data_IF_861960516971
#
_entry.id   IF_861960516971
#
_cell.length_a   1.000
_cell.length_b   1.000
_cell.length_c   1.000
_cell.angle_alpha   90.00
_cell.angle_beta   90.00
_cell.angle_gamma   90.00
#
_symmetry.space_group_name_H-M   'P 1'
#
loop_
_entity.id
_entity.type
_entity.pdbx_description
1 polymer ?
#
# COMPACT_ATOMS: atom_id res chain seq x y z
N UNK A 1 -5.92 -10.01 1.80
CA UNK A 1 -6.57 -9.74 0.68
C UNK A 1 -7.36 -9.12 0.60
N UNK A 2 -8.22 -8.96 1.20
CA UNK A 2 -9.27 -7.70 1.68
C UNK A 2 -9.03 -6.19 1.58
N UNK A 3 -7.48 -5.70 2.48
CA UNK A 3 -6.69 -4.68 1.70
C UNK A 3 -6.15 -4.09 0.40
N UNK A 4 -5.74 -5.36 -0.53
CA UNK A 4 -5.94 -4.99 -1.73
C UNK A 4 -6.43 -4.71 -2.32
N UNK A 5 -7.48 -5.57 -2.32
CA UNK A 5 -8.90 -5.13 -3.11
C UNK A 5 -9.53 -3.97 -2.66
N UNK A 6 -9.67 -3.35 -1.28
CA UNK A 6 -9.59 -2.15 -1.23
C UNK A 6 -9.14 -1.64 -1.96
N UNK A 7 -7.43 -1.24 -1.89
CA UNK A 7 -6.63 -0.06 -2.47
C UNK A 7 -6.91 -0.36 -4.40
N UNK A 8 -7.25 -1.24 -4.90
CA UNK A 8 -7.77 -1.57 -6.28
C UNK A 8 -9.08 -0.98 -6.64
N UNK A 9 -10.19 -1.01 -5.49
CA UNK A 9 -11.28 -0.24 -6.01
C UNK A 9 -10.94 1.54 -5.66
N UNK A 10 -10.30 1.52 -4.00
CA UNK A 10 -9.97 3.09 -4.47
C UNK A 10 -9.40 3.69 -5.96
N UNK A 11 -8.61 3.08 -6.00
CA UNK A 11 -7.39 3.43 -7.59
C UNK A 11 -8.50 3.52 -8.60
N UNK A 12 -8.79 2.39 -9.05
CA UNK A 12 -9.75 2.69 -9.97
C UNK A 12 -11.32 3.33 -10.09
N UNK A 13 -11.72 3.55 -8.89
CA UNK A 13 -12.65 5.17 -8.79
C UNK A 13 -12.07 6.03 -9.19
N UNK A 14 -10.79 6.31 -8.17
CA UNK A 14 -10.49 7.70 -8.32
C UNK A 14 -10.25 7.73 -9.68
N UNK A 15 -9.62 7.25 -10.71
CA UNK A 15 -9.51 7.68 -11.85
C UNK A 15 -10.55 7.38 -12.64
N UNK A 16 -11.37 6.84 -12.48
CA UNK A 16 -12.53 6.81 -13.64
C UNK A 16 -13.50 8.82 -12.53
N UNK A 17 -13.02 9.08 -11.46
CA UNK A 17 -13.77 10.02 -11.44
C UNK A 17 -12.71 11.56 -11.37
N UNK A 18 -11.48 10.72 -11.75
CA UNK A 18 -10.55 12.24 -12.40
C UNK A 18 -10.90 12.12 -13.83
N UNK A 19 -11.41 11.47 -14.65
CA UNK A 19 -11.38 11.19 -16.20
C UNK A 19 -13.00 12.05 -16.26
N UNK A 20 -13.80 11.81 -15.48
CA UNK A 20 -14.99 13.19 -14.92
C UNK A 20 -14.68 14.49 -14.83
N UNK A 21 -13.92 14.43 -14.11
CA UNK A 21 -13.22 15.63 -13.55
C UNK A 21 -12.77 16.40 -15.06
N UNK A 22 -11.94 16.09 -15.69
CA UNK A 22 -11.38 16.36 -17.06
C UNK A 22 -12.35 16.98 -18.12
N UNK A 23 -13.47 15.89 -18.19
CA UNK A 23 -14.47 16.54 -19.34
C UNK A 23 -15.90 17.34 -18.57
N UNK A 24 -15.74 17.78 -17.45
CA UNK A 24 -16.80 18.67 -17.31
C UNK A 24 -16.37 20.20 -17.94
N UNK A 25 -17.57 20.56 -18.39
CA UNK A 25 -17.89 22.12 -18.78
C UNK A 25 -17.82 23.09 -18.47
N UNK A 26 -18.34 22.57 -16.97
CA UNK A 26 -18.60 23.68 -16.00
C UNK A 26 -18.07 23.77 -14.64
N UNK A 27 -17.51 25.07 -14.15
CA UNK A 27 -16.28 24.90 -13.30
C UNK A 27 -17.10 24.29 -11.55
N UNK A 28 -18.69 24.34 -11.72
CA UNK A 28 -18.63 23.71 -10.49
C UNK A 28 -19.50 22.10 -10.62
N UNK A 29 -19.31 21.30 -12.14
CA UNK A 29 -19.45 19.90 -11.93
C UNK A 29 -17.95 20.06 -11.65
N UNK A 30 -16.84 20.46 -12.34
CA UNK A 30 -15.53 19.72 -12.20
C UNK A 30 -15.37 19.97 -10.54
N UNK A 31 -15.63 21.13 -9.76
CA UNK A 31 -15.46 20.77 -8.47
C UNK A 31 -16.38 19.48 -7.55
N UNK A 32 -17.37 19.16 -7.80
CA UNK A 32 -18.22 18.00 -7.43
C UNK A 32 -17.41 16.83 -8.20
N UNK A 33 -16.43 16.58 -8.99
CA UNK A 33 -16.45 15.59 -9.34
C UNK A 33 -14.63 15.36 -8.92
N UNK A 34 -14.06 15.99 -8.30
CA UNK A 34 -12.58 16.79 -8.20
C UNK A 34 -12.11 16.62 -6.79
N UNK A 35 -12.66 16.96 -6.06
CA UNK A 35 -13.00 16.86 -4.85
C UNK A 35 -13.00 15.29 -3.99
N UNK A 36 -14.09 14.85 -4.57
CA UNK A 36 -14.01 13.03 -4.22
C UNK A 36 -13.14 12.26 -4.81
N UNK A 37 -12.49 12.72 -6.26
CA UNK A 37 -11.48 12.14 -6.84
C UNK A 37 -10.53 12.22 -6.50
N UNK A 38 -9.75 13.44 -5.93
CA UNK A 38 -8.55 13.51 -5.18
C UNK A 38 -8.71 13.11 -3.91
N UNK A 39 -9.45 12.87 -3.32
CA UNK A 39 -9.96 12.30 -1.51
C UNK A 39 -9.40 10.82 -2.19
N UNK A 40 -10.29 10.05 -2.84
CA UNK A 40 -10.09 8.67 -3.19
C UNK A 40 -8.49 8.50 -4.12
N UNK A 41 -7.88 9.09 -4.94
CA UNK A 41 -6.84 8.88 -4.85
C UNK A 41 -5.55 9.01 -4.01
N UNK A 42 -5.95 10.20 -3.17
CA UNK A 42 -5.05 10.53 -1.78
C UNK A 42 -4.90 9.23 -1.00
N UNK A 43 -6.60 8.62 -0.44
CA UNK A 43 -6.40 7.42 0.28
C UNK A 43 -5.83 6.16 0.14
N UNK A 44 -6.05 6.11 -1.09
CA UNK A 44 -5.63 4.97 -2.39
C UNK A 44 -4.12 5.30 -2.46
N UNK A 45 -2.87 6.01 -1.95
CA UNK A 45 -1.73 6.72 -2.10
C UNK A 45 -1.32 6.47 -0.55
N UNK A 46 -2.03 6.92 0.29
CA UNK A 46 -1.55 6.89 1.70
C UNK A 46 -1.61 5.32 1.94
N UNK A 47 -2.73 4.48 1.75
CA UNK A 47 -2.20 2.82 2.01
C UNK A 47 -1.31 2.47 1.16
N UNK A 48 -1.18 2.77 -0.49
CA UNK A 48 -0.16 2.16 -0.67
C UNK A 48 1.70 1.91 0.30
N UNK A 49 1.57 3.69 0.72
CA UNK A 49 2.70 4.39 1.22
C UNK A 49 2.70 2.88 2.64
N UNK A 50 1.70 2.79 3.56
CA UNK A 50 1.59 2.68 4.73
C UNK A 50 1.32 0.86 4.52
N UNK A 51 1.21 0.14 3.65
CA UNK A 51 1.55 -1.29 3.22
C UNK A 51 3.35 -1.57 3.13
N UNK A 52 3.83 -0.53 2.84
CA UNK A 52 5.22 -0.89 2.15
C UNK A 52 6.24 -0.82 3.00
N UNK A 53 6.39 -0.31 4.72
CA UNK A 53 7.05 -0.66 5.69
C UNK A 53 6.56 -1.78 6.61
N UNK A 54 5.01 -2.40 6.40
CA UNK A 54 4.87 -3.32 6.96
C UNK A 54 5.16 -4.65 6.39
N UNK A 55 5.25 -4.47 5.01
CA UNK A 55 5.79 -5.60 4.10
C UNK A 55 7.65 -5.93 4.52
N UNK A 56 8.04 -4.60 4.71
CA UNK A 56 9.28 -4.55 4.97
C UNK A 56 10.03 -5.35 6.54
N UNK A 57 9.04 -4.64 7.59
CA UNK A 57 9.29 -5.10 8.32
C UNK A 57 9.10 -6.78 9.10
N UNK A 58 7.88 -7.22 8.11
CA UNK A 58 7.39 -8.68 8.34
C UNK A 58 8.98 -9.25 7.62
N UNK A 59 9.43 -9.30 6.56
CA UNK A 59 10.81 -9.14 5.77
C UNK A 59 11.99 -9.41 6.31
N UNK A 60 11.84 -8.17 7.81
CA UNK A 60 13.18 -8.26 8.22
C UNK A 60 13.09 -9.03 9.50
N UNK A 61 12.09 -9.47 9.75
CA UNK A 61 11.87 -10.46 11.23
C UNK A 61 11.77 -11.72 10.55
N UNK A 62 11.49 -12.21 9.55
CA UNK A 62 11.97 -13.64 9.15
C UNK A 62 13.18 -13.93 8.50
N UNK A 63 13.86 -12.93 8.18
CA UNK A 63 15.38 -13.19 7.85
C UNK A 63 15.72 -12.80 9.51
N UNK A 64 15.97 -12.44 10.41
CA UNK A 64 16.55 -12.19 11.49
C UNK A 64 16.03 -13.42 12.25
N UNK A 65 15.09 -14.03 12.37
CA UNK A 65 14.68 -15.90 12.99
C UNK A 65 15.47 -16.69 12.31
N UNK A 66 15.88 -16.43 10.24
CA UNK A 66 16.57 -17.62 10.01
C UNK A 66 18.21 -17.09 10.49
N UNK A 67 18.55 -15.79 10.58
CA UNK A 67 19.80 -15.64 11.06
C UNK A 67 20.37 -16.34 12.58
N UNK A 68 19.53 -16.45 13.33
CA UNK A 68 19.41 -16.81 15.01
C UNK A 68 19.31 -18.19 15.00
N UNK A 69 18.62 -18.90 13.87
CA UNK A 69 18.81 -20.46 14.01
C UNK A 69 19.62 -20.54 13.53
N UNK A 70 21.00 -20.14 12.41
CA UNK A 70 21.85 -20.52 12.03
C UNK A 70 22.71 -20.29 12.75
N UNK A 71 22.96 -19.08 14.00
CA UNK A 71 24.15 -18.64 14.58
C UNK A 71 24.09 -19.66 15.94
N UNK A 72 22.79 -20.02 16.49
CA UNK A 72 22.35 -21.24 17.10
C UNK A 72 23.08 -23.21 16.94
N UNK A 73 23.03 -23.59 15.52
CA UNK A 73 23.22 -24.41 14.90
C UNK A 73 24.69 -24.49 15.04
N UNK A 74 25.97 -23.40 14.79
CA UNK A 74 27.05 -22.39 14.48
C UNK A 74 27.77 -22.69 15.94
N UNK A 75 26.55 -22.42 16.94
CA UNK A 75 27.33 -22.63 18.14
C UNK A 75 27.31 -24.12 18.61
N UNK A 76 26.02 -24.96 18.64
CA UNK A 76 26.38 -26.23 18.71
C UNK A 76 27.07 -27.05 17.99
N UNK A 77 27.55 -26.87 16.77
CA UNK A 77 29.09 -27.27 16.06
C UNK A 77 30.49 -26.75 16.62
N UNK A 78 30.11 -25.75 17.44
CA UNK A 78 31.83 -25.45 17.76
C UNK A 78 32.17 -26.01 19.37
N UNK A 79 30.87 -26.37 20.09
CA UNK A 79 30.78 -27.28 21.10
C UNK A 79 30.82 -28.88 21.28
N UNK A 80 31.14 -29.41 19.81
CA UNK A 80 31.82 -30.40 19.14
C UNK A 80 32.93 -30.65 19.00
#
# INVERSE_FOLDING_TARGET
>A
MVMMVAQLVLFGFGTWAAIHFFAAADPLTALKWGLPAAMLLIMSLMLKLALWPVIHVNRLIGQIHKLELTALQARERNLL
#
